data_IF_417079539105
#
_entry.id   IF_417079539105
#
_cell.length_a   1.000
_cell.length_b   1.000
_cell.length_c   1.000
_cell.angle_alpha   90.00
_cell.angle_beta   90.00
_cell.angle_gamma   90.00
#
_symmetry.space_group_name_H-M   'P 1'
#
loop_
_entity.id
_entity.type
_entity.pdbx_description
1 polymer ?
#
# COMPACT_ATOMS: atom_id res chain seq x y z
N UNK A 1 -5.78 -1.91 -26.89
CA UNK A 1 -5.85 -3.10 -25.70
C UNK A 1 -6.49 -2.52 -25.07
N UNK A 2 -7.72 -3.36 -25.33
CA UNK A 2 -8.96 -3.36 -23.96
C UNK A 2 -8.60 -3.75 -22.69
N UNK A 3 -8.56 -3.38 -21.42
CA UNK A 3 -8.12 -3.63 -20.31
C UNK A 3 -9.18 -4.55 -19.66
N UNK A 4 -8.63 -5.96 -18.76
CA UNK A 4 -9.95 -6.20 -17.96
C UNK A 4 -9.44 -5.35 -16.69
N UNK A 5 -11.02 -5.87 -15.55
CA UNK A 5 -11.55 -4.94 -14.56
C UNK A 5 -10.05 -5.31 -13.81
N UNK A 6 -9.23 -6.57 -13.41
CA UNK A 6 -8.26 -7.07 -12.28
C UNK A 6 -7.17 -6.33 -13.06
N UNK A 7 -7.06 -5.92 -14.53
CA UNK A 7 -5.88 -4.67 -14.88
C UNK A 7 -5.86 -3.86 -14.41
N UNK A 8 -7.39 -3.24 -14.74
CA UNK A 8 -7.70 -1.83 -14.36
C UNK A 8 -7.15 -1.76 -12.90
N UNK A 9 -7.78 -2.67 -11.79
CA UNK A 9 -7.80 -2.77 -10.30
C UNK A 9 -6.43 -2.48 -10.11
N UNK A 10 -5.34 -3.41 -10.38
CA UNK A 10 -3.90 -3.73 -10.32
C UNK A 10 -3.26 -1.98 -10.52
N UNK A 11 -3.89 -1.28 -12.16
CA UNK A 11 -3.25 0.11 -12.28
C UNK A 11 -3.59 1.09 -11.47
N UNK A 12 -4.95 1.29 -11.05
CA UNK A 12 -5.31 2.10 -10.09
C UNK A 12 -4.79 1.92 -9.03
N UNK A 13 -4.44 0.69 -8.16
CA UNK A 13 -3.99 0.46 -6.65
C UNK A 13 -2.39 0.72 -7.46
N UNK A 14 -1.55 0.31 -8.14
CA UNK A 14 -0.38 1.16 -8.13
C UNK A 14 -0.20 2.60 -8.76
N UNK A 15 -1.23 3.24 -9.62
CA UNK A 15 -1.15 4.63 -9.37
C UNK A 15 -1.31 5.64 -7.96
N UNK A 16 -1.65 4.93 -7.49
CA UNK A 16 -1.84 5.54 -5.85
C UNK A 16 -0.56 5.48 -5.15
N UNK A 17 0.30 3.61 -5.02
CA UNK A 17 0.88 3.04 -3.99
C UNK A 17 2.33 3.30 -4.69
N UNK A 18 2.54 3.69 -6.72
CA UNK A 18 3.54 2.84 -7.17
C UNK A 18 4.45 2.01 -7.39
N UNK A 19 4.37 0.92 -6.24
CA UNK A 19 5.26 0.09 -5.94
C UNK A 19 4.14 -1.13 -5.13
N UNK A 20 4.14 -2.05 -5.49
CA UNK A 20 3.65 -3.91 -4.88
C UNK A 20 4.22 -5.17 -5.40
N UNK A 21 4.09 -5.55 -4.05
CA UNK A 21 5.08 -6.80 -4.53
C UNK A 21 3.84 -8.06 -4.75
N UNK A 22 4.83 -9.20 -5.48
CA UNK A 22 4.08 -10.53 -5.60
C UNK A 22 3.18 -10.86 -4.80
N UNK A 23 3.27 -10.51 -3.81
CA UNK A 23 2.49 -11.10 -2.20
C UNK A 23 1.31 -10.15 -2.38
N UNK A 24 1.46 -9.16 -2.39
CA UNK A 24 0.06 -7.85 -2.14
C UNK A 24 -0.65 -7.72 -3.64
N UNK A 25 -0.20 -8.35 -4.75
CA UNK A 25 -0.95 -9.00 -5.90
C UNK A 25 -1.20 -9.99 -5.86
N UNK A 26 -1.19 -11.26 -5.26
CA UNK A 26 -2.27 -12.01 -5.41
C UNK A 26 -3.15 -12.00 -4.39
N UNK A 27 -2.91 -10.63 -2.97
CA UNK A 27 -3.94 -10.57 -2.08
C UNK A 27 -5.53 -9.85 -3.00
N UNK A 28 -4.19 -8.37 -3.54
CA UNK A 28 -5.40 -7.45 -4.05
C UNK A 28 -6.48 -8.33 -4.82
N UNK A 29 -5.81 -9.45 -5.72
CA UNK A 29 -6.91 -10.41 -6.96
C UNK A 29 -7.36 -11.70 -6.60
N UNK A 30 -6.94 -11.48 -5.25
CA UNK A 30 -7.86 -12.67 -4.42
C UNK A 30 -7.59 -13.86 -5.43
N UNK A 31 -5.77 -14.41 -5.39
CA UNK A 31 -5.60 -15.32 -5.79
C UNK A 31 -4.96 -16.20 -4.89
N UNK A 32 -5.40 -17.52 -4.62
CA UNK A 32 -4.49 -18.17 -3.32
C UNK A 32 -2.97 -18.23 -3.83
N UNK A 33 -2.34 -18.27 -2.51
CA UNK A 33 -0.39 -18.83 -2.67
C UNK A 33 -0.30 -19.87 -3.46
N UNK A 34 -1.02 -20.93 -3.30
CA UNK A 34 -1.18 -22.41 -4.00
C UNK A 34 -1.80 -22.12 -5.06
N UNK A 35 -2.46 -21.31 -5.24
CA UNK A 35 -3.67 -21.01 -6.64
C UNK A 35 -2.36 -20.43 -7.61
N UNK A 36 -2.89 -20.78 -8.90
CA UNK A 36 -2.33 -20.55 -10.26
C UNK A 36 -1.63 -19.79 -10.87
N UNK A 37 0.13 -19.72 -10.63
CA UNK A 37 0.68 -18.84 -11.02
C UNK A 37 0.34 -18.33 -12.23
N UNK A 38 -0.43 -18.97 -13.04
CA UNK A 38 -1.00 -18.45 -14.44
C UNK A 38 -1.76 -17.78 -14.85
N UNK A 39 -3.12 -17.24 -13.21
CA UNK A 39 -3.45 -16.36 -13.50
C UNK A 39 -2.52 -14.57 -13.11
N UNK A 40 -1.85 -14.63 -12.62
CA UNK A 40 -1.48 -13.68 -12.52
C UNK A 40 -0.31 -13.46 -13.92
N UNK A 41 0.21 -14.35 -14.53
CA UNK A 41 0.38 -14.09 -15.62
C UNK A 41 -0.41 -13.57 -16.95
N UNK A 42 -1.69 -14.50 -16.75
CA UNK A 42 -2.41 -13.15 -17.60
C UNK A 42 -3.04 -11.76 -17.31
N UNK A 43 -2.26 -11.76 -15.72
CA UNK A 43 -2.94 -10.23 -15.57
C UNK A 43 -1.41 -9.35 -15.74
N UNK A 44 -0.59 -9.81 -15.72
CA UNK A 44 0.61 -8.67 -15.86
C UNK A 44 1.15 -8.94 -17.11
N UNK A 45 1.09 -9.94 -18.68
CA UNK A 45 2.15 -10.25 -19.23
C UNK A 45 1.51 -9.51 -20.24
N UNK A 46 0.23 -9.33 -20.39
CA UNK A 46 -0.23 -7.69 -21.53
C UNK A 46 -0.26 -6.54 -20.86
N UNK A 47 0.22 -6.49 -19.29
CA UNK A 47 0.34 -4.62 -18.45
C UNK A 47 1.45 -4.76 -19.26
N UNK A 48 2.96 -5.44 -19.10
CA UNK A 48 4.42 -5.42 -19.34
C UNK A 48 4.87 -4.98 -20.42
N UNK A 49 3.82 -6.44 -21.19
CA UNK A 49 4.25 -6.12 -22.87
C UNK A 49 3.70 -4.58 -23.54
N UNK A 50 2.48 -4.02 -22.92
CA UNK A 50 1.92 -3.00 -23.29
C UNK A 50 2.64 -1.12 -22.91
N UNK A 51 3.90 -1.75 -22.09
CA UNK A 51 4.25 -1.31 -21.00
C UNK A 51 3.64 -0.37 -20.11
N UNK A 52 2.86 -0.42 -19.47
CA UNK A 52 1.83 -0.40 -18.43
C UNK A 52 2.67 -0.03 -17.03
N UNK A 53 3.24 -1.02 -16.96
CA UNK A 53 3.86 -1.64 -15.67
C UNK A 53 5.62 -2.18 -16.07
N UNK A 54 6.61 -2.27 -15.04
CA UNK A 54 7.59 -3.43 -14.93
C UNK A 54 7.95 -3.71 -14.04
N UNK A 55 8.51 -5.14 -13.97
CA UNK A 55 8.83 -6.02 -13.15
C UNK A 55 10.37 -5.49 -12.76
N UNK A 56 10.46 -4.84 -11.40
CA UNK A 56 11.79 -4.76 -10.70
C UNK A 56 12.29 -6.16 -10.43
N UNK A 57 13.61 -5.96 -10.02
CA UNK A 57 15.17 -7.50 -9.84
C UNK A 57 14.66 -7.49 -8.25
N UNK A 58 13.80 -6.58 -7.58
CA UNK A 58 13.39 -7.21 -6.42
C UNK A 58 11.80 -7.99 -6.07
N UNK A 59 11.77 -8.47 -7.64
CA UNK A 59 10.18 -8.72 -7.66
C UNK A 59 9.21 -8.37 -7.82
N UNK A 60 9.08 -6.58 -7.08
CA UNK A 60 8.12 -6.08 -7.14
C UNK A 60 7.45 -5.46 -8.29
N UNK A 61 6.68 -5.13 -8.56
CA UNK A 61 5.71 -4.64 -9.77
C UNK A 61 5.92 -2.60 -9.81
N UNK A 62 5.77 -2.44 -10.58
CA UNK A 62 5.63 -0.51 -10.88
C UNK A 62 5.13 -0.40 -11.58
N UNK A 63 4.24 1.13 -11.78
CA UNK A 63 3.82 1.62 -12.57
C UNK A 63 4.58 2.53 -13.36
N UNK A 64 4.12 2.16 -15.11
CA UNK A 64 4.81 3.40 -15.80
C UNK A 64 4.40 4.68 -16.09
N UNK A 65 4.92 5.19 -17.13
CA UNK A 65 4.03 6.81 -17.01
C UNK A 65 2.65 6.55 -18.10
N UNK A 66 2.89 5.59 -18.78
CA UNK A 66 1.47 4.57 -19.42
C UNK A 66 0.45 4.65 -18.87
N UNK A 67 0.80 3.92 -17.43
CA UNK A 67 -0.24 3.05 -16.95
C UNK A 67 -0.35 4.09 -15.54
N UNK A 68 0.03 5.41 -15.79
CA UNK A 68 0.11 6.40 -14.53
C UNK A 68 -1.51 7.33 -15.69
N UNK A 69 -0.69 7.42 -16.84
CA UNK A 69 -2.06 8.25 -17.70
C UNK A 69 -3.11 7.85 -17.97
N UNK A 70 -3.96 6.61 -17.39
CA UNK A 70 -5.15 6.02 -17.34
C UNK A 70 -5.66 6.96 -15.95
N UNK A 71 -4.88 7.27 -15.04
CA UNK A 71 -5.63 8.23 -13.71
C UNK A 71 -5.14 9.66 -13.77
N UNK A 72 -5.44 10.41 -14.56
CA UNK A 72 -4.64 11.95 -14.09
C UNK A 72 -5.59 12.57 -13.23
N UNK A 73 -6.03 12.16 -12.72
CA UNK A 73 -6.71 12.48 -11.65
C UNK A 73 -6.33 11.79 -10.36
N UNK A 74 -5.61 10.84 -10.30
CA UNK A 74 -5.12 10.45 -9.00
C UNK A 74 -3.85 10.68 -8.80
N UNK A 75 -3.61 11.03 -7.78
CA UNK A 75 -2.21 11.61 -6.77
C UNK A 75 -1.47 10.47 -6.00
N UNK A 76 -0.53 10.16 -6.28
CA UNK A 76 0.22 9.33 -5.50
C UNK A 76 0.00 9.41 -3.92
N UNK A 77 -0.05 8.15 -2.77
CA UNK A 77 -0.53 8.45 -2.05
C UNK A 77 0.99 8.38 -1.24
N UNK A 78 1.86 7.69 -2.03
CA UNK A 78 3.37 7.30 -1.44
C UNK A 78 4.36 8.20 -2.43
N UNK A 79 5.14 8.64 -2.22
CA UNK A 79 5.98 9.20 -3.35
C UNK A 79 7.16 8.18 -3.68
N UNK A 80 7.65 8.53 -4.68
CA UNK A 80 8.91 7.37 -5.30
C UNK A 80 10.19 8.11 -4.98
N UNK A 81 10.66 8.10 -4.45
CA UNK A 81 12.53 8.23 -3.82
C UNK A 81 13.12 7.64 -2.81
N UNK A 82 14.14 7.60 -2.62
CA UNK A 82 14.87 7.11 -1.39
C UNK A 82 15.60 5.27 -1.79
N UNK A 83 16.01 5.12 -1.20
CA UNK A 83 17.51 4.01 -0.65
C UNK A 83 16.48 2.88 -0.53
N UNK A 84 17.21 1.42 -0.63
CA UNK A 84 16.67 0.15 -0.49
C UNK A 84 15.78 0.27 0.31
N UNK A 85 15.50 0.86 1.80
CA UNK A 85 14.95 0.66 3.09
C UNK A 85 13.76 1.17 2.63
N UNK A 86 14.26 2.39 1.96
CA UNK A 86 12.69 3.44 1.21
C UNK A 86 11.42 2.65 0.98
N UNK A 87 11.98 1.77 -0.79
CA UNK A 87 11.52 1.04 -1.19
C UNK A 87 10.58 -0.72 -0.87
N UNK A 88 10.97 -0.87 0.79
CA UNK A 88 10.80 -1.78 0.99
C UNK A 88 9.61 -1.61 1.94
N UNK A 89 9.79 -0.50 2.44
CA UNK A 89 8.55 0.44 3.04
C UNK A 89 7.47 0.62 2.35
N UNK A 90 7.72 1.56 0.99
CA UNK A 90 6.69 1.63 0.20
C UNK A 90 6.05 0.31 -0.30
N UNK A 91 6.43 -1.05 -0.33
CA UNK A 91 6.04 -1.87 -0.45
C UNK A 91 5.06 -2.41 0.55
N UNK A 92 5.55 -2.58 1.74
CA UNK A 92 5.24 -2.83 2.88
C UNK A 92 3.61 -1.98 3.00
N UNK A 93 3.91 -0.93 2.77
CA UNK A 93 2.52 -0.04 2.86
C UNK A 93 1.65 0.14 2.21
N UNK A 94 1.82 -0.49 0.63
CA UNK A 94 1.56 -0.54 -0.58
C UNK A 94 0.80 -2.18 -0.22
N UNK A 95 1.33 -3.33 0.14
CA UNK A 95 0.40 -4.40 0.87
C UNK A 95 -0.52 -4.47 1.70
N UNK A 96 -0.29 -3.45 2.66
CA UNK A 96 -1.47 -3.54 3.75
C UNK A 96 -2.38 -2.63 3.07
N UNK A 97 -2.59 -1.63 2.15
CA UNK A 97 -3.35 -0.72 1.67
C UNK A 97 -4.14 -1.61 0.54
N UNK A 98 -3.58 -2.55 0.10
CA UNK A 98 -4.28 -3.79 -0.57
C UNK A 98 -5.17 -4.44 -0.06
N UNK A 99 -4.30 -4.92 1.05
CA UNK A 99 -5.60 -5.76 1.86
C UNK A 99 -6.47 -5.32 2.44
N UNK A 100 -6.32 -3.73 2.94
CA UNK A 100 -7.45 -3.13 3.77
C UNK A 100 -8.41 -2.84 2.74
N UNK A 101 -8.05 -2.56 1.85
CA UNK A 101 -9.21 -2.31 0.57
C UNK A 101 -9.80 -3.77 -0.12
N UNK A 102 -9.47 -4.87 -0.03
CA UNK A 102 -9.87 -5.69 -0.17
C UNK A 102 -10.79 -5.97 1.17
N UNK A 103 -10.60 -5.18 2.49
CA UNK A 103 -11.70 -5.76 3.13
C UNK A 103 -12.80 -4.50 3.49
N UNK A 104 -12.69 -3.75 2.28
CA UNK A 104 -13.59 -2.75 2.22
C UNK A 104 -13.09 -1.54 2.71
N UNK A 105 -12.16 -1.65 3.44
CA UNK A 105 -11.14 0.00 3.93
C UNK A 105 -10.78 0.57 3.16
N UNK A 106 -11.09 1.71 2.71
CA UNK A 106 -10.27 2.23 1.82
C UNK A 106 -9.23 3.28 2.13
N UNK A 107 -8.31 2.92 1.26
CA UNK A 107 -6.93 4.33 1.61
C UNK A 107 -7.29 5.67 1.45
N UNK A 108 -6.83 6.46 2.34
CA UNK A 108 -7.06 8.07 2.01
C UNK A 108 -5.96 8.70 2.04
N UNK A 109 -5.13 10.09 1.56
CA UNK A 109 -4.45 10.93 2.20
C UNK A 109 -4.87 11.88 3.55
N UNK A 110 -5.91 11.78 3.68
CA UNK A 110 -6.83 12.81 4.86
C UNK A 110 -7.28 12.22 5.76
N UNK A 111 -8.26 12.43 7.02
CA UNK A 111 -9.47 11.81 7.70
C UNK A 111 -10.50 12.51 7.02
N UNK A 112 -11.68 11.46 6.46
CA UNK A 112 -12.58 11.54 5.71
C UNK A 112 -13.29 12.40 6.93
N UNK A 113 -14.34 12.87 6.54
CA UNK A 113 -15.33 13.51 7.74
C UNK A 113 -16.08 12.25 7.73
N UNK A 114 -16.70 11.19 7.25
CA UNK A 114 -17.53 9.92 7.55
C UNK A 114 -16.59 9.40 8.51
N UNK A 115 -17.86 8.94 9.14
CA UNK A 115 -17.39 8.09 10.13
C UNK A 115 -16.97 6.53 9.70
N UNK A 116 -16.68 5.93 8.56
CA UNK A 116 -16.21 5.30 8.00
C UNK A 116 -15.11 4.53 8.07
N UNK A 117 -14.72 3.46 8.53
CA UNK A 117 -13.26 2.75 8.51
C UNK A 117 -12.66 3.45 7.17
N UNK A 118 -11.31 4.19 7.11
CA UNK A 118 -10.52 4.70 6.47
C UNK A 118 -8.91 4.28 7.14
N UNK A 119 -8.25 3.45 6.13
CA UNK A 119 -6.55 3.45 6.35
C UNK A 119 -5.84 4.65 5.91
N UNK A 120 -5.21 5.57 6.45
CA UNK A 120 -4.04 6.48 6.10
C UNK A 120 -2.58 5.97 6.23
N UNK A 121 -1.87 6.09 5.44
CA UNK A 121 -0.47 5.92 5.17
C UNK A 121 0.05 6.04 5.62
N UNK A 122 1.16 6.02 6.55
CA UNK A 122 2.25 6.54 7.37
C UNK A 122 2.70 7.89 6.57
N UNK A 123 3.08 7.78 5.03
CA UNK A 123 3.27 8.98 4.64
C UNK A 123 2.74 10.05 4.34
N UNK A 124 1.58 9.78 4.61
CA UNK A 124 0.24 10.98 4.33
C UNK A 124 -0.02 10.76 6.02
N UNK A 125 0.13 10.28 7.09
CA UNK A 125 0.11 10.29 8.62
C UNK A 125 0.90 11.54 8.96
N UNK A 126 2.31 11.46 8.38
CA UNK A 126 3.04 12.62 8.89
C UNK A 126 2.76 13.97 8.22
N UNK A 127 1.94 14.27 7.68
CA UNK A 127 1.48 15.09 7.09
C UNK A 127 0.34 15.94 8.06
N UNK A 128 -0.20 14.71 8.54
CA UNK A 128 -1.41 15.33 9.57
C UNK A 128 -0.99 15.33 11.21
N UNK A 129 -0.22 14.44 11.28
CA UNK A 129 0.40 14.55 13.03
C UNK A 129 1.80 14.93 12.72
N UNK A 130 2.63 15.89 11.97
CA UNK A 130 4.11 16.01 12.48
C UNK A 130 4.75 16.12 13.64
N UNK A 131 5.64 15.40 13.45
CA UNK A 131 6.59 15.28 14.81
C UNK A 131 6.42 14.06 15.31
N UNK A 132 5.67 13.09 15.68
CA UNK A 132 5.42 12.12 16.27
C UNK A 132 5.75 10.87 15.50
N UNK A 133 6.27 10.34 14.46
CA UNK A 133 6.22 9.57 13.56
C UNK A 133 7.27 9.52 12.68
N UNK A 134 8.80 10.31 12.64
CA UNK A 134 9.95 10.50 12.25
C UNK A 134 10.33 9.21 12.55
N UNK A 135 10.42 8.79 13.52
CA UNK A 135 10.99 7.52 14.00
C UNK A 135 10.21 5.81 14.38
N UNK A 136 9.48 6.33 13.81
CA UNK A 136 8.07 5.25 14.05
C UNK A 136 8.34 4.49 12.79
N UNK A 137 8.52 3.26 12.77
CA UNK A 137 8.21 1.83 11.49
C UNK A 137 6.64 1.49 11.38
N UNK A 138 6.09 2.15 11.96
CA UNK A 138 4.35 2.10 11.47
C UNK A 138 3.97 2.03 9.69
N UNK A 139 3.36 1.33 9.58
CA UNK A 139 2.20 0.93 8.10
C UNK A 139 1.86 1.81 7.87
N UNK A 140 0.70 2.45 8.80
CA UNK A 140 -0.33 3.06 8.36
C UNK A 140 -1.27 3.42 9.83
N UNK A 141 -1.89 4.38 9.48
CA UNK A 141 -3.02 4.85 10.97
C UNK A 141 -4.47 3.72 9.99
N UNK A 142 -4.86 2.92 11.07
CA UNK A 142 -6.39 2.88 10.95
C UNK A 142 -7.37 3.85 11.65
N UNK A 143 -8.48 4.45 11.05
CA UNK A 143 -9.26 5.32 11.48
C UNK A 143 -10.57 4.57 11.31
N UNK A 144 -11.42 4.82 12.78
CA UNK A 144 -12.87 3.76 12.51
C UNK A 144 -13.35 4.69 14.11
N UNK A 145 -14.34 5.28 13.52
CA UNK A 145 -14.97 5.96 14.34
C UNK A 145 -13.93 7.40 14.80
N UNK A 146 -14.18 7.56 16.48
CA UNK A 146 -13.20 8.64 17.64
C UNK A 146 -11.97 7.26 17.84
N UNK A 147 -11.80 5.91 17.04
CA UNK A 147 -10.37 5.04 17.19
C UNK A 147 -9.65 5.26 16.32
N UNK A 148 -8.57 5.48 16.94
CA UNK A 148 -7.03 5.78 16.21
C UNK A 148 -6.21 4.30 16.51
N UNK A 149 -6.06 3.21 15.38
CA UNK A 149 -4.75 2.06 15.27
C UNK A 149 -3.85 2.47 14.59
N UNK A 150 -2.30 2.57 15.11
CA UNK A 150 -1.62 1.93 14.78
C UNK A 150 -1.11 0.84 14.39
N UNK A 151 -1.37 0.87 12.70
CA UNK A 151 -1.13 -0.53 12.08
C UNK A 151 0.65 -0.80 11.57
N UNK A 152 0.90 -1.89 11.96
CA UNK A 152 2.56 -2.62 11.14
C UNK A 152 2.61 -3.54 10.53
N UNK A 153 2.99 -3.98 9.38
CA UNK A 153 3.37 -5.17 8.62
C UNK A 153 4.05 -5.71 9.87
N UNK A 154 4.10 -6.42 10.24
CA UNK A 154 5.27 -7.34 11.04
C UNK A 154 5.11 -8.31 10.03
N UNK A 155 6.62 -8.88 9.12
CA UNK A 155 6.95 -9.77 8.49
C UNK A 155 8.02 -10.62 9.35
N UNK A 156 8.51 -11.65 8.66
CA UNK A 156 8.88 -12.93 9.31
C UNK A 156 10.06 -12.82 9.93
N UNK A 157 10.18 -11.24 10.01
CA UNK A 157 11.33 -10.56 11.48
C UNK A 157 10.91 -9.84 12.50
N UNK A 158 9.85 -9.60 12.95
CA UNK A 158 9.13 -8.67 13.42
C UNK A 158 9.65 -8.89 14.60
N UNK A 159 10.03 -7.59 14.78
CA UNK A 159 10.59 -7.13 16.32
C UNK A 159 9.80 -6.74 17.75
N UNK A 160 8.94 -8.00 18.09
CA UNK A 160 7.86 -7.74 18.90
C UNK A 160 7.85 -6.65 20.12
N UNK A 161 9.17 -6.51 20.25
CA UNK A 161 9.41 -5.28 21.42
C UNK A 161 9.60 -4.31 20.83
N UNK A 162 9.83 -3.96 19.10
CA UNK A 162 9.23 -3.18 18.87
C UNK A 162 8.00 -2.30 18.29
N UNK A 163 7.70 -2.81 18.56
CA UNK A 163 5.92 -2.79 18.29
C UNK A 163 5.37 -2.25 19.76
N UNK A 164 5.85 -2.48 20.57
CA UNK A 164 5.58 -2.44 21.59
C UNK A 164 5.72 -1.42 22.38
N UNK A 165 7.19 -1.08 22.44
CA UNK A 165 7.70 0.49 22.02
C UNK A 165 7.52 1.83 21.33
N UNK A 166 6.91 1.23 20.27
CA UNK A 166 6.21 2.38 19.52
C UNK A 166 4.71 2.37 19.78
N UNK A 167 3.93 1.28 20.72
CA UNK A 167 2.68 1.64 20.84
C UNK A 167 2.40 1.99 22.13
N UNK A 168 3.22 2.11 23.13
CA UNK A 168 3.62 2.47 24.17
C UNK A 168 4.33 4.28 24.18
N UNK A 169 4.33 4.45 23.04
CA UNK A 169 4.67 5.76 22.61
C UNK A 169 3.57 6.64 21.87
N UNK A 170 2.60 5.66 21.24
CA UNK A 170 1.32 6.23 20.30
C UNK A 170 0.57 6.52 21.72
N UNK A 171 0.05 5.26 22.79
CA UNK A 171 -0.69 5.86 23.93
C UNK A 171 -0.01 7.07 24.90
N UNK A 172 1.08 7.01 25.02
CA UNK A 172 1.51 7.96 25.62
C UNK A 172 0.72 9.62 25.38
N UNK A 173 0.59 9.83 23.91
CA UNK A 173 0.69 10.86 23.12
C UNK A 173 -0.63 11.27 22.97
N UNK A 174 -1.86 9.79 22.27
CA UNK A 174 -2.90 9.77 21.79
C UNK A 174 -4.55 9.21 22.50
N UNK A 175 -3.63 8.68 23.51
CA UNK A 175 -4.80 8.23 24.80
C UNK A 175 -4.81 9.41 26.15
#
# INVERSE_FOLDING_TARGET
MKLHDNQLHLLQHLARFNLLDYSGCLEMLDVDETGDRTKLSYVFRPLTKNKYISKRKDGSVSILAKGRALFPDMKPLISTGGGTQSVQRMIEVSRMAALMEKNGIPAAANIPESAEPVFIPSACWRNIAPGILSTTRFTGMLIAGEHRLAVYDIGDGAMEWQVRAEGSLFYTRYG
#
